data_IF_782466949381
#
_entry.id   IF_782466949381
#
_cell.length_a   1.000
_cell.length_b   1.000
_cell.length_c   1.000
_cell.angle_alpha   90.00
_cell.angle_beta   90.00
_cell.angle_gamma   90.00
#
_symmetry.space_group_name_H-M   'P 1'
#
loop_
_entity.id
_entity.type
_entity.pdbx_description
1 polymer ?
#
# COMPACT_ATOMS: atom_id res chain seq x y z
N UNK A 1 -9.89 -38.99 33.01
CA UNK A 1 -8.79 -37.59 33.31
C UNK A 1 -9.85 -36.71 32.55
N UNK A 2 -10.25 -35.56 33.69
CA UNK A 2 -10.99 -34.27 33.34
C UNK A 2 -9.56 -33.03 32.73
N UNK A 3 -10.39 -32.03 31.21
CA UNK A 3 -9.48 -31.36 30.80
C UNK A 3 -9.13 -29.80 32.06
N UNK A 4 -8.28 -29.81 32.34
CA UNK A 4 -7.63 -28.57 33.10
C UNK A 4 -7.69 -27.79 32.19
N UNK A 5 -9.20 -26.76 32.39
CA UNK A 5 -9.43 -25.57 32.17
C UNK A 5 -8.46 -24.91 31.92
N UNK A 6 -7.19 -24.42 31.33
CA UNK A 6 -6.69 -23.39 31.31
C UNK A 6 -7.78 -22.29 31.47
N UNK A 7 -6.85 -21.30 32.27
CA UNK A 7 -7.07 -19.69 32.82
C UNK A 7 -7.34 -18.88 31.49
N UNK A 8 -8.58 -18.74 31.05
CA UNK A 8 -8.93 -18.18 29.83
C UNK A 8 -8.88 -16.36 30.55
N UNK A 9 -7.75 -15.87 29.95
CA UNK A 9 -7.41 -14.49 30.43
C UNK A 9 -9.21 -14.06 29.86
N UNK A 10 -9.56 -12.96 30.83
CA UNK A 10 -11.02 -12.17 30.54
C UNK A 10 -10.32 -11.07 29.70
N UNK A 11 -10.04 -11.57 28.64
CA UNK A 11 -9.60 -10.34 27.24
C UNK A 11 -10.63 -8.96 27.03
N UNK A 12 -11.68 -9.08 27.86
CA UNK A 12 -12.46 -8.04 28.14
C UNK A 12 -12.22 -6.85 29.12
N UNK A 13 -11.79 -7.38 30.21
CA UNK A 13 -11.43 -6.43 31.13
C UNK A 13 -10.19 -5.67 30.71
N UNK A 14 -9.15 -6.42 30.13
CA UNK A 14 -7.93 -6.03 29.49
C UNK A 14 -7.88 -5.18 28.63
N UNK A 15 -9.04 -4.89 28.24
CA UNK A 15 -9.26 -4.29 26.59
C UNK A 15 -10.14 -3.11 27.14
N UNK A 16 -10.73 -3.27 28.06
CA UNK A 16 -11.26 -1.63 29.45
C UNK A 16 -10.54 -1.33 30.42
N UNK A 17 -9.50 -1.90 31.21
CA UNK A 17 -8.63 -1.23 31.30
C UNK A 17 -7.27 -0.56 30.61
N UNK A 18 -7.25 -1.09 29.52
CA UNK A 18 -6.15 -0.46 28.40
C UNK A 18 -6.80 0.82 27.64
N UNK A 19 -8.09 0.55 27.31
CA UNK A 19 -9.10 1.68 26.96
C UNK A 19 -9.35 3.13 28.06
N UNK A 20 -9.57 2.58 29.52
CA UNK A 20 -8.94 3.81 30.05
C UNK A 20 -7.90 4.45 30.73
N UNK A 21 -6.94 3.09 30.29
CA UNK A 21 -5.92 3.97 30.73
C UNK A 21 -5.43 5.46 29.41
N UNK A 22 -5.44 4.89 28.40
CA UNK A 22 -5.17 5.34 27.51
C UNK A 22 -6.45 7.50 27.11
N UNK A 23 -7.52 6.77 27.54
CA UNK A 23 -8.44 7.98 28.11
C UNK A 23 -8.26 9.20 29.06
N UNK A 24 -7.28 8.64 29.39
CA UNK A 24 -7.01 9.49 31.19
C UNK A 24 -5.85 9.97 30.50
N UNK A 25 -4.78 9.82 30.10
CA UNK A 25 -3.66 9.85 29.35
C UNK A 25 -4.03 10.84 28.07
N UNK A 26 -4.46 10.70 27.53
CA UNK A 26 -4.20 11.18 25.98
C UNK A 26 -5.62 12.10 26.32
N UNK A 27 -5.71 13.69 25.80
CA UNK A 27 -7.16 14.04 25.23
C UNK A 27 -7.29 13.68 23.70
N UNK A 28 -8.59 13.60 22.95
CA UNK A 28 -8.56 13.69 21.71
C UNK A 28 -7.52 14.74 20.73
N UNK A 29 -7.58 16.28 21.11
CA UNK A 29 -6.63 16.88 20.63
C UNK A 29 -4.92 16.72 20.54
N UNK A 30 -4.57 16.17 21.83
CA UNK A 30 -3.03 15.32 22.26
C UNK A 30 -3.34 14.22 20.52
N UNK A 31 -4.44 13.73 20.36
CA UNK A 31 -4.04 12.30 19.61
C UNK A 31 -4.19 13.00 17.98
N UNK A 32 -4.67 13.96 18.08
CA UNK A 32 -5.09 14.99 16.45
C UNK A 32 -3.79 15.04 16.38
N UNK A 33 -3.15 15.97 17.41
CA UNK A 33 -1.56 16.64 17.08
C UNK A 33 -0.71 15.59 16.84
N UNK A 34 -0.40 14.59 17.62
CA UNK A 34 0.59 13.74 17.33
C UNK A 34 0.18 12.49 16.10
N UNK A 35 -0.99 12.77 15.59
CA UNK A 35 -1.65 12.24 14.14
C UNK A 35 -0.86 13.13 13.09
N UNK A 36 -0.91 14.62 13.20
CA UNK A 36 -1.13 15.46 12.42
C UNK A 36 0.81 15.55 12.31
N UNK A 37 1.49 15.61 13.22
CA UNK A 37 2.81 15.45 13.60
C UNK A 37 3.53 14.37 13.06
N UNK A 38 3.35 13.15 13.21
CA UNK A 38 3.78 12.17 12.75
C UNK A 38 3.40 11.92 11.28
N UNK A 39 2.40 11.99 10.70
CA UNK A 39 1.87 12.22 9.33
C UNK A 39 2.16 12.66 8.15
N UNK A 40 2.74 13.91 8.51
CA UNK A 40 3.58 15.16 8.32
C UNK A 40 5.25 14.85 7.95
N UNK A 41 5.67 14.18 9.16
CA UNK A 41 6.84 13.53 9.42
C UNK A 41 7.09 12.51 8.14
N UNK A 42 6.52 11.76 8.40
CA UNK A 42 6.22 10.47 7.45
C UNK A 42 6.07 11.06 5.85
N UNK A 43 5.17 11.71 5.61
CA UNK A 43 5.32 12.39 4.10
C UNK A 43 6.32 13.21 4.17
N UNK A 44 7.21 14.04 4.47
CA UNK A 44 8.78 14.76 4.20
C UNK A 44 9.71 13.55 3.82
N UNK A 45 9.61 12.73 4.75
CA UNK A 45 10.53 11.73 4.41
C UNK A 45 10.95 11.21 2.67
N UNK A 46 9.81 11.34 2.19
CA UNK A 46 9.25 10.55 0.83
C UNK A 46 9.71 12.39 0.16
N UNK A 47 9.95 13.41 0.22
CA UNK A 47 10.01 14.77 -0.56
C UNK A 47 11.09 14.35 -1.27
N UNK A 48 12.62 13.31 -0.86
CA UNK A 48 13.59 13.09 -1.86
C UNK A 48 13.72 11.81 -1.53
N UNK A 49 13.37 10.98 -2.97
CA UNK A 49 13.63 9.55 -3.37
C UNK A 49 14.29 9.07 -4.73
N UNK A 50 15.10 8.02 -4.55
CA UNK A 50 15.61 7.61 -6.24
C UNK A 50 14.17 7.24 -6.69
N UNK A 51 12.87 6.93 -7.20
CA UNK A 51 12.17 7.01 -7.61
C UNK A 51 10.88 7.12 -7.47
N UNK A 52 9.94 7.62 -8.17
CA UNK A 52 9.29 7.76 -8.13
C UNK A 52 7.47 6.73 -9.31
N UNK A 53 7.09 5.70 -8.52
CA UNK A 53 6.04 5.29 -9.56
C UNK A 53 4.81 5.61 -9.10
N UNK A 54 4.24 5.75 -10.68
CA UNK A 54 2.69 6.88 -10.48
C UNK A 54 1.73 5.47 -11.07
N UNK A 55 1.21 5.02 -10.20
CA UNK A 55 -0.33 4.29 -10.24
C UNK A 55 0.46 2.80 -9.55
N UNK A 56 -0.89 2.46 -8.46
CA UNK A 56 -0.41 1.17 -7.97
C UNK A 56 -1.28 -0.02 -8.62
N UNK A 57 -1.42 0.21 -9.58
CA UNK A 57 -1.97 -1.14 -10.42
C UNK A 57 -0.80 -2.38 -10.36
N UNK A 58 -1.12 -3.48 -11.46
CA UNK A 58 -0.51 -4.36 -11.75
C UNK A 58 1.29 -4.32 -12.07
N UNK A 59 1.34 -3.31 -12.92
CA UNK A 59 2.62 -2.74 -13.61
C UNK A 59 3.26 -2.12 -12.39
N UNK A 60 2.81 -1.17 -11.98
CA UNK A 60 3.05 0.09 -10.80
C UNK A 60 3.57 -1.18 -9.53
N UNK A 61 2.80 -1.92 -8.99
CA UNK A 61 3.22 -2.62 -8.03
C UNK A 61 4.26 -3.42 -8.06
N UNK A 62 4.58 -4.20 -9.60
CA UNK A 62 5.62 -5.16 -10.00
C UNK A 62 6.99 -4.05 -10.20
N UNK A 63 7.09 -3.03 -10.93
CA UNK A 63 8.05 -1.93 -11.06
C UNK A 63 8.20 -1.88 -9.73
N UNK A 64 7.72 -0.93 -8.53
CA UNK A 64 7.71 -0.79 -7.01
C UNK A 64 8.84 -2.67 -6.57
N UNK A 65 8.16 -2.81 -6.59
CA UNK A 65 8.81 -4.60 -6.03
C UNK A 65 9.89 -4.93 -6.58
N UNK A 66 10.56 -4.40 -8.04
CA UNK A 66 11.62 -5.06 -8.40
C UNK A 66 13.00 -3.53 -8.00
N UNK A 67 12.08 -2.46 -7.85
CA UNK A 67 12.92 -1.09 -7.76
C UNK A 67 13.41 -1.22 -5.74
N UNK A 68 12.62 -1.59 -5.24
CA UNK A 68 12.73 -1.45 -3.82
C UNK A 68 13.61 -2.57 -3.48
N UNK A 69 13.45 -4.11 -4.24
CA UNK A 69 14.59 -5.14 -3.89
C UNK A 69 15.71 -4.56 -4.43
N UNK A 70 15.85 -3.93 -5.46
CA UNK A 70 16.99 -3.37 -6.16
C UNK A 70 17.74 -2.22 -5.16
N UNK A 71 17.27 -1.81 -3.61
CA UNK A 71 17.63 -1.31 -2.63
C UNK A 71 17.26 0.51 -2.76
N UNK A 72 16.25 0.48 -3.81
CA UNK A 72 16.14 1.99 -4.23
C UNK A 72 15.22 2.34 -3.50
N UNK A 73 14.88 3.52 -2.40
CA UNK A 73 13.97 4.74 -1.68
C UNK A 73 12.79 4.81 -2.90
N UNK A 74 11.98 3.70 -2.95
CA UNK A 74 10.96 4.35 -3.99
C UNK A 74 9.81 4.55 -3.46
N UNK A 75 8.73 5.68 -3.78
CA UNK A 75 7.51 5.75 -3.61
C UNK A 75 6.59 5.43 -4.92
N UNK A 76 5.04 5.29 -4.14
CA UNK A 76 3.94 5.00 -5.46
C UNK A 76 2.91 5.75 -4.88
N UNK A 77 2.59 6.51 -6.08
CA UNK A 77 2.11 7.52 -5.86
C UNK A 77 0.46 7.00 -6.32
N UNK A 78 -0.66 6.41 -5.59
CA UNK A 78 -2.15 6.10 -6.41
C UNK A 78 -3.03 6.96 -5.95
N UNK A 79 -4.31 7.04 -7.01
CA UNK A 79 -5.31 7.91 -7.19
C UNK A 79 -6.31 7.81 -6.26
N UNK A 80 -6.42 6.52 -5.99
CA UNK A 80 -7.35 5.63 -5.03
C UNK A 80 -7.01 5.36 -3.49
N UNK A 81 -8.15 5.09 -2.93
CA UNK A 81 -7.74 4.47 -1.29
C UNK A 81 -7.15 3.53 -1.37
N UNK A 82 -7.12 2.49 -2.59
CA UNK A 82 -6.65 0.79 -2.65
C UNK A 82 -5.70 0.74 -3.29
N UNK A 83 -4.65 -0.02 -3.30
CA UNK A 83 -4.31 -0.43 -4.67
C UNK A 83 -4.75 -1.48 -5.13
N UNK A 84 -3.88 -2.02 -6.69
CA UNK A 84 -4.25 -2.96 -7.06
C UNK A 84 -4.98 -2.52 -8.79
N UNK A 85 -5.46 -1.27 -8.59
CA UNK A 85 -5.99 -0.62 -10.02
C UNK A 85 -7.51 -1.34 -9.99
N UNK A 86 -7.37 -1.52 -11.34
CA UNK A 86 -8.75 -2.01 -12.23
C UNK A 86 -8.93 -3.93 -12.03
N UNK A 87 -8.05 -4.16 -11.66
CA UNK A 87 -7.84 -5.97 -11.22
C UNK A 87 -8.61 -6.42 -10.57
N UNK A 88 -8.41 -5.53 -9.25
CA UNK A 88 -9.10 -6.41 -7.92
C UNK A 88 -10.57 -7.18 -8.20
N UNK A 89 -11.28 -6.63 -8.95
CA UNK A 89 -12.52 -7.15 -9.58
C UNK A 89 -12.49 -8.12 -10.27
N UNK A 90 -11.45 -8.50 -11.03
CA UNK A 90 -11.39 -9.57 -11.94
C UNK A 90 -11.81 -8.27 -13.54
N UNK A 91 -11.90 -10.09 -14.24
CA UNK A 91 -13.06 -9.53 -15.42
C UNK A 91 -14.23 -9.80 -15.24
N UNK A 92 -15.09 -9.33 -15.76
CA UNK A 92 -16.48 -8.85 -15.58
C UNK A 92 -16.95 -8.71 -13.82
N UNK A 93 -16.35 -8.47 -12.90
CA UNK A 93 -16.36 -8.81 -11.56
C UNK A 93 -16.06 -10.10 -11.12
N UNK A 94 -15.91 -10.84 -12.22
CA UNK A 94 -15.39 -12.47 -11.94
C UNK A 94 -13.91 -12.30 -11.24
N UNK A 95 -13.99 -12.85 -9.93
CA UNK A 95 -12.60 -12.81 -9.13
C UNK A 95 -11.70 -14.01 -9.76
N UNK A 96 -11.08 -13.48 -10.99
CA UNK A 96 -10.28 -14.28 -11.26
C UNK A 96 -9.33 -13.46 -12.42
N UNK A 97 -8.11 -13.40 -12.29
CA UNK A 97 -7.00 -13.27 -12.73
C UNK A 97 -6.39 -14.21 -13.78
N UNK A 98 -6.66 -14.38 -15.33
CA UNK A 98 -5.49 -15.45 -16.12
C UNK A 98 -4.82 -14.50 -16.62
N UNK A 99 -2.98 -15.46 -15.95
CA UNK A 99 -1.93 -14.30 -16.37
C UNK A 99 -1.31 -15.70 -17.19
N UNK A 100 0.02 -15.19 -17.80
CA UNK A 100 0.94 -16.25 -18.69
C UNK A 100 2.29 -16.89 -17.62
N UNK A 101 1.68 -18.53 -17.82
CA UNK A 101 2.84 -19.08 -17.25
C UNK A 101 4.10 -18.67 -16.82
N UNK A 102 4.58 -17.51 -17.41
CA UNK A 102 5.96 -17.49 -17.40
C UNK A 102 6.63 -16.15 -16.41
N UNK A 103 7.02 -15.24 -17.16
CA UNK A 103 7.14 -14.19 -16.28
C UNK A 103 6.70 -13.31 -15.11
N UNK A 104 5.20 -13.66 -15.27
CA UNK A 104 4.40 -12.82 -14.48
C UNK A 104 3.66 -14.00 -13.34
N UNK A 105 3.84 -15.41 -13.78
CA UNK A 105 3.41 -16.00 -12.34
C UNK A 105 4.82 -16.14 -11.88
N UNK A 106 5.96 -16.10 -12.16
CA UNK A 106 7.24 -15.99 -11.32
C UNK A 106 7.29 -15.12 -10.40
N UNK A 107 7.09 -13.65 -10.87
CA UNK A 107 6.85 -12.21 -9.83
C UNK A 107 5.80 -12.52 -8.54
N UNK A 108 4.30 -13.52 -9.15
CA UNK A 108 3.67 -13.64 -8.24
C UNK A 108 3.76 -14.71 -7.23
N UNK A 109 4.37 -15.67 -7.22
CA UNK A 109 5.31 -16.71 -6.87
C UNK A 109 6.36 -16.20 -6.02
N UNK A 110 7.43 -15.32 -6.50
CA UNK A 110 8.11 -14.82 -5.56
C UNK A 110 7.50 -13.84 -4.16
N UNK A 111 6.38 -13.15 -4.49
CA UNK A 111 5.38 -12.81 -3.18
C UNK A 111 4.77 -13.44 -2.52
N UNK A 112 4.61 -14.54 -2.93
CA UNK A 112 3.81 -16.09 -1.73
C UNK A 112 2.33 -15.83 -2.63
N UNK A 113 2.27 -15.72 -3.38
CA UNK A 113 0.70 -15.31 -4.17
C UNK A 113 0.36 -17.21 -4.54
N UNK A 114 -0.84 -17.67 -4.85
CA UNK A 114 -1.22 -18.52 -4.59
C UNK A 114 -1.45 -19.12 -6.28
N UNK A 115 -0.78 -19.70 -6.98
CA UNK A 115 -1.17 -19.67 -8.20
C UNK A 115 -1.83 -21.11 -9.17
N UNK A 116 -2.47 -21.14 -9.49
CA UNK A 116 -2.96 -22.34 -9.85
C UNK A 116 -3.30 -22.64 -11.47
N UNK A 117 -2.65 -23.88 -11.71
CA UNK A 117 -2.59 -24.28 -13.55
C UNK A 117 -3.73 -24.13 -14.31
N UNK A 118 -4.40 -23.53 -15.09
CA UNK A 118 -5.46 -23.09 -16.31
C UNK A 118 -5.46 -24.22 -17.15
N UNK A 119 -4.34 -24.25 -18.15
CA UNK A 119 -4.43 -24.93 -19.19
C UNK A 119 -2.45 -24.57 -19.67
N UNK A 120 -2.29 -25.04 -21.13
CA UNK A 120 -0.85 -25.19 -21.22
C UNK A 120 -0.42 -23.15 -21.45
N UNK A 121 0.41 -23.18 -20.53
CA UNK A 121 1.37 -21.80 -20.67
C UNK A 121 0.36 -20.68 -19.94
N UNK A 122 -0.91 -21.46 -18.83
CA UNK A 122 -1.82 -20.32 -18.52
C UNK A 122 -2.04 -21.18 -17.22
N UNK A 123 -2.29 -20.06 -15.84
CA UNK A 123 -2.33 -20.07 -15.21
C UNK A 123 -3.59 -18.88 -14.62
N UNK A 124 -4.03 -19.26 -13.23
CA UNK A 124 -5.02 -18.24 -13.02
C UNK A 124 -4.76 -17.80 -11.09
N UNK A 125 -4.87 -16.90 -11.09
CA UNK A 125 -4.72 -15.87 -9.44
C UNK A 125 -6.20 -15.41 -9.02
N UNK A 126 -6.20 -15.14 -7.84
CA UNK A 126 -7.47 -14.21 -7.18
C UNK A 126 -6.30 -13.22 -7.12
N UNK A 127 -6.81 -11.84 -8.06
CA UNK A 127 -6.36 -10.75 -8.31
C UNK A 127 -6.20 -9.77 -7.12
N UNK A 128 -7.36 -10.22 -5.85
CA UNK A 128 -7.21 -9.44 -4.29
C UNK A 128 -5.66 -9.75 -3.84
N UNK A 129 -5.79 -10.93 -3.96
CA UNK A 129 -4.59 -11.49 -3.38
C UNK A 129 -3.46 -11.21 -4.02
N UNK A 130 -2.96 -11.08 -5.46
CA UNK A 130 -1.92 -10.79 -6.26
C UNK A 130 -1.47 -9.71 -5.74
N UNK A 131 -2.32 -8.64 -5.81
CA UNK A 131 -1.99 -7.13 -5.35
C UNK A 131 -1.73 -6.85 -4.23
N UNK A 132 -2.83 -7.23 -3.25
CA UNK A 132 -2.10 -7.11 -1.58
C UNK A 132 -0.74 -7.97 -1.34
N UNK A 133 -0.49 -8.68 -2.10
CA UNK A 133 0.78 -9.70 -1.49
C UNK A 133 1.89 -8.94 -2.08
N UNK A 134 2.03 -8.32 -3.35
CA UNK A 134 3.06 -7.28 -3.91
C UNK A 134 3.40 -5.91 -3.01
N UNK A 135 1.98 -5.54 -2.94
CA UNK A 135 1.95 -4.51 -2.34
C UNK A 135 2.57 -4.36 -0.54
N UNK A 136 2.06 -5.49 0.32
CA UNK A 136 2.44 -5.71 1.94
C UNK A 136 3.94 -6.39 1.08
N UNK A 137 4.62 -6.90 -0.07
CA UNK A 137 6.09 -6.82 0.17
C UNK A 137 6.57 -5.18 -0.21
N UNK A 138 6.18 -3.98 -0.74
CA UNK A 138 6.86 -3.21 -0.81
C UNK A 138 7.48 -2.68 -0.02
N UNK A 139 6.13 -2.73 1.08
CA UNK A 139 6.60 -1.95 2.89
C UNK A 139 7.25 -3.03 3.85
N UNK A 140 7.45 -4.47 3.26
CA UNK A 140 8.71 -4.79 3.49
C UNK A 140 10.11 -4.54 3.37
N UNK A 141 10.04 -4.05 2.42
CA UNK A 141 11.27 -3.15 1.36
C UNK A 141 11.52 -2.11 1.67
N UNK A 142 11.09 -1.41 2.70
CA UNK A 142 11.00 -0.20 3.21
C UNK A 142 9.87 0.89 2.01
N UNK A 143 9.98 0.48 1.01
CA UNK A 143 8.97 1.11 0.03
C UNK A 143 7.80 1.60 0.74
N UNK A 144 7.06 3.17 0.13
CA UNK A 144 5.65 3.48 0.24
C UNK A 144 4.93 3.94 -0.80
N UNK A 145 4.07 3.17 -0.45
CA UNK A 145 2.79 3.28 -1.39
C UNK A 145 1.44 4.92 -0.60
N UNK A 146 1.52 5.46 -1.42
CA UNK A 146 0.48 6.95 -0.93
C UNK A 146 -0.37 6.64 -1.68
N UNK A 147 -1.74 6.27 -0.91
CA UNK A 147 -2.86 6.33 -1.80
C UNK A 147 -3.52 7.50 -1.13
N UNK A 148 -4.46 8.17 -2.26
CA UNK A 148 -5.14 9.08 -1.99
C UNK A 148 -4.71 10.32 -2.64
N UNK A 149 -3.82 10.24 -3.52
CA UNK A 149 -2.69 11.07 -4.49
C UNK A 149 -2.59 11.27 -5.63
N UNK A 150 -2.80 12.08 -6.59
CA UNK A 150 -2.61 12.31 -7.72
C UNK A 150 -1.70 12.77 -8.46
N UNK A 151 -0.40 12.41 -9.25
CA UNK A 151 0.43 13.66 -9.99
C UNK A 151 -0.13 14.48 -11.10
N UNK A 152 -0.49 16.04 -10.94
CA UNK A 152 -1.09 16.40 -11.68
C UNK A 152 0.15 16.98 -12.99
N UNK A 153 1.12 16.89 -12.70
CA UNK A 153 2.30 17.29 -13.88
C UNK A 153 3.46 16.95 -13.41
N UNK A 154 4.69 17.22 -14.41
CA UNK A 154 6.09 17.39 -14.31
C UNK A 154 6.86 17.71 -13.71
N UNK A 155 7.82 17.91 -12.83
CA UNK A 155 8.55 18.60 -12.70
C UNK A 155 9.88 19.06 -13.57
N UNK A 156 10.17 19.44 -15.04
CA UNK A 156 10.61 19.41 -16.05
C UNK A 156 12.09 20.91 -15.61
N UNK A 157 13.16 20.18 -15.95
CA UNK A 157 14.68 20.77 -15.94
C UNK A 157 15.38 20.84 -17.74
N UNK A 158 16.19 21.45 -17.81
CA UNK A 158 16.45 21.53 -19.38
C UNK A 158 18.21 21.49 -18.80
N UNK A 159 18.58 20.29 -19.50
CA UNK A 159 19.59 19.64 -19.37
C UNK A 159 20.67 19.97 -20.98
N UNK A 160 21.81 20.08 -20.99
CA UNK A 160 22.60 20.59 -22.11
C UNK A 160 21.82 20.07 -22.96
N UNK A 161 21.38 19.29 -23.60
CA UNK A 161 21.00 18.82 -25.00
C UNK A 161 19.33 18.20 -25.21
N UNK A 162 18.75 17.82 -23.84
CA UNK A 162 17.09 17.25 -23.19
C UNK A 162 16.53 17.75 -22.26
N UNK A 163 15.28 17.83 -22.55
CA UNK A 163 14.54 17.82 -21.49
C UNK A 163 14.77 16.37 -20.83
N UNK A 164 15.03 17.16 -18.89
CA UNK A 164 14.85 15.78 -18.14
C UNK A 164 13.58 16.51 -17.30
N UNK A 165 13.38 14.78 -16.64
CA UNK A 165 11.95 14.77 -15.38
C UNK A 165 13.07 14.94 -14.27
N UNK A 166 12.32 15.68 -13.70
CA UNK A 166 13.07 16.06 -12.20
C UNK A 166 12.28 15.72 -10.50
N UNK A 167 11.27 15.87 -11.09
CA UNK A 167 10.35 15.39 -10.22
C UNK A 167 9.09 15.33 -11.05
N UNK A 168 7.94 15.03 -9.57
CA UNK A 168 6.35 15.09 -10.05
C UNK A 168 5.93 16.23 -9.28
N UNK A 169 4.58 16.96 -9.56
CA UNK A 169 3.51 17.72 -8.83
C UNK A 169 2.62 16.79 -8.03
N UNK A 170 2.72 16.81 -7.02
CA UNK A 170 1.27 15.95 -6.39
C UNK A 170 0.05 16.59 -5.71
N UNK A 171 -1.18 16.31 -6.03
CA UNK A 171 -2.28 16.81 -5.42
C UNK A 171 -2.64 15.48 -4.58
N UNK A 172 -3.95 16.43 -3.79
CA UNK A 172 -5.09 15.64 -3.38
C UNK A 172 -6.09 15.12 -3.98
N UNK A 173 -6.58 13.80 -3.99
CA UNK A 173 -7.92 13.77 -4.41
C UNK A 173 -9.40 13.78 -4.15
N UNK A 174 -9.79 14.70 -3.87
CA UNK A 174 -10.71 15.44 -3.08
C UNK A 174 -11.86 14.25 -3.04
N UNK A 175 -12.71 13.59 -4.50
CA UNK A 175 -13.62 12.89 -4.81
C UNK A 175 -13.68 11.72 -4.02
N UNK A 176 -12.89 11.55 -3.03
CA UNK A 176 -13.09 10.00 -2.30
C UNK A 176 -13.84 10.52 -0.75
N UNK A 177 -15.01 9.67 -0.40
CA UNK A 177 -15.68 9.79 0.92
C UNK A 177 -14.30 9.63 1.68
N UNK A 178 -13.84 10.73 2.70
CA UNK A 178 -12.62 10.50 3.54
C UNK A 178 -13.59 10.66 4.84
N UNK A 179 -12.81 10.01 5.66
CA UNK A 179 -13.27 9.64 7.27
C UNK A 179 -12.81 11.21 7.77
N UNK A 180 -13.00 11.64 8.58
CA UNK A 180 -12.58 13.09 9.37
C UNK A 180 -11.61 12.63 10.52
N UNK A 181 -10.79 13.60 10.73
CA UNK A 181 -10.42 14.04 11.41
C UNK A 181 -10.83 14.91 13.29
N UNK A 182 -11.14 14.25 14.02
CA UNK A 182 -11.54 14.60 15.13
C UNK A 182 -11.14 15.73 15.69
N UNK A 183 -11.90 16.97 15.74
CA UNK A 183 -11.45 17.91 17.05
C UNK A 183 -12.12 18.51 17.44
N UNK A 184 -12.07 18.29 19.14
CA UNK A 184 -12.59 18.88 20.04
C UNK A 184 -12.15 19.35 21.03
#
# INVERSE_FOLDING_TARGET
MTPVRGKEKDMTKEVLEQLRFLSTRYTEGDISRMFIEEALKKISQYTKVDVVVVGAGPAGLTAAYYLCKSGLKTIVLEKNLGVGGGIRGGGMLLPLAVVEGGEAARVLSEVGVRIYDLSEGLVYVDPTEAMTKLAAKIYDMDGFIWPGVYVEDVIAGVGDETIEIRGVVINWSPNMRLTGILIH
#
